data_IF_674993420764
#
_entry.id   IF_674993420764
#
_cell.length_a   1.000
_cell.length_b   1.000
_cell.length_c   1.000
_cell.angle_alpha   90.00
_cell.angle_beta   90.00
_cell.angle_gamma   90.00
#
_symmetry.space_group_name_H-M   'P 1'
#
loop_
_entity.id
_entity.type
_entity.pdbx_description
1 polymer ?
#
# COMPACT_ATOMS: atom_id res chain seq x y z
N UNK A 1 6.83 -7.34 15.13
CA UNK A 1 5.87 -6.38 14.69
C UNK A 1 6.60 -6.42 13.00
N UNK A 2 7.85 -5.83 13.17
CA UNK A 2 8.19 -6.40 11.80
C UNK A 2 7.88 -7.21 10.81
N UNK A 3 7.98 -8.41 11.15
CA UNK A 3 7.47 -9.49 10.64
C UNK A 3 5.98 -9.74 9.98
N UNK A 4 4.81 -9.07 11.01
CA UNK A 4 3.68 -8.90 10.64
C UNK A 4 3.15 -7.77 10.14
N UNK A 5 3.80 -7.12 10.10
CA UNK A 5 3.51 -5.43 8.36
C UNK A 5 4.11 -6.75 7.33
N UNK A 6 5.44 -7.03 7.16
CA UNK A 6 6.26 -7.30 5.94
C UNK A 6 4.89 -8.42 5.43
N UNK A 7 4.26 -9.30 6.56
CA UNK A 7 3.34 -10.18 6.18
C UNK A 7 2.10 -9.54 5.34
N UNK A 8 1.46 -8.60 6.24
CA UNK A 8 0.13 -7.49 5.88
C UNK A 8 0.45 -6.92 3.99
N UNK A 9 1.67 -6.46 4.50
CA UNK A 9 1.29 -5.82 3.18
C UNK A 9 1.94 -6.48 2.16
N UNK A 10 2.68 -7.69 2.02
CA UNK A 10 2.76 -8.48 1.09
C UNK A 10 1.17 -9.07 0.77
N UNK A 11 0.30 -9.23 1.47
CA UNK A 11 -1.11 -9.45 1.58
C UNK A 11 -1.53 -8.70 0.68
N UNK A 12 -1.79 -7.81 1.45
CA UNK A 12 -2.53 -6.54 0.03
C UNK A 12 -2.66 -6.67 -1.12
N UNK A 13 -1.05 -6.71 -1.71
CA UNK A 13 -0.97 -7.25 -2.98
C UNK A 13 -1.45 -8.52 -3.34
N UNK A 14 -1.38 -9.66 -2.67
CA UNK A 14 -2.16 -10.95 -3.60
C UNK A 14 -3.96 -10.58 -3.11
N UNK A 15 -4.46 -9.75 -2.21
CA UNK A 15 -6.06 -9.48 -2.24
C UNK A 15 -6.34 -8.30 -3.52
N UNK A 16 -5.50 -7.33 -3.75
CA UNK A 16 -5.44 -7.00 -5.05
C UNK A 16 -5.62 -7.52 -6.68
N UNK A 17 -4.40 -8.52 -6.81
CA UNK A 17 -4.25 -9.36 -7.64
C UNK A 17 -6.10 -10.45 -7.52
N UNK A 18 -6.44 -10.85 -6.69
CA UNK A 18 -7.54 -11.74 -6.29
C UNK A 18 -8.65 -10.76 -7.06
N UNK A 19 -8.86 -9.43 -6.80
CA UNK A 19 -10.05 -8.37 -6.93
C UNK A 19 -9.78 -8.00 -8.24
N UNK A 20 -9.21 -8.00 -9.05
CA UNK A 20 -8.72 -7.96 -10.33
C UNK A 20 -9.42 -8.61 -11.01
N UNK A 21 -9.55 -10.26 -11.27
CA UNK A 21 -10.13 -10.75 -11.94
C UNK A 21 -11.13 -10.92 -11.51
N UNK A 22 -11.74 -10.53 -11.03
CA UNK A 22 -13.35 -9.98 -10.63
C UNK A 22 -13.74 -8.44 -11.69
N UNK A 23 -13.26 -7.78 -11.87
CA UNK A 23 -13.21 -6.81 -12.84
C UNK A 23 -14.50 -7.07 -14.32
N UNK A 24 -14.77 -6.52 -14.62
CA UNK A 24 -15.43 -6.62 -16.17
C UNK A 24 -14.20 -5.82 -17.21
N UNK A 25 -14.55 -6.69 -18.43
CA UNK A 25 -13.34 -6.78 -19.51
C UNK A 25 -13.85 -5.22 -20.48
N UNK A 26 -13.22 -3.85 -19.66
CA UNK A 26 -13.74 -3.04 -19.92
C UNK A 26 -11.90 -2.06 -19.98
N UNK A 27 -12.13 -1.44 -20.81
CA UNK A 27 -10.71 -0.61 -21.38
C UNK A 27 -10.09 0.20 -19.96
N UNK A 28 -10.88 0.84 -19.56
CA UNK A 28 -10.84 1.37 -18.34
C UNK A 28 -10.38 -0.04 -16.89
N UNK A 29 -10.68 -0.55 -16.62
CA UNK A 29 -10.51 -1.71 -16.00
C UNK A 29 -9.47 -1.91 -15.63
N UNK A 30 -9.19 -2.24 -17.28
CA UNK A 30 -7.97 -3.06 -17.66
C UNK A 30 -6.56 -1.97 -17.52
N UNK A 31 -6.86 -0.82 -17.90
CA UNK A 31 -5.55 0.77 -17.45
C UNK A 31 -5.55 1.05 -16.27
N UNK A 32 -6.93 0.56 -14.93
CA UNK A 32 -6.83 0.57 -13.70
C UNK A 32 -5.83 -0.16 -13.07
N UNK A 33 -6.21 -1.64 -13.37
CA UNK A 33 -5.51 -2.82 -12.65
C UNK A 33 -4.41 -2.88 -13.01
N UNK A 34 -3.83 -1.86 -14.29
CA UNK A 34 -2.24 -2.20 -14.00
C UNK A 34 -1.84 -0.50 -13.26
N UNK A 35 -2.34 -0.18 -12.79
CA UNK A 35 -2.11 0.91 -11.85
C UNK A 35 -2.10 0.54 -10.66
N UNK A 36 -3.16 -0.38 -10.12
CA UNK A 36 -3.23 -0.67 -8.61
C UNK A 36 -2.57 -1.86 -8.16
N UNK A 37 -2.17 -2.92 -9.66
CA UNK A 37 -1.22 -3.65 -9.19
C UNK A 37 -0.01 -3.54 -9.10
N UNK A 38 0.97 -2.49 -9.82
CA UNK A 38 1.92 -1.71 -9.01
C UNK A 38 2.16 -1.61 -8.34
N UNK A 39 1.11 -0.51 -7.55
CA UNK A 39 1.33 0.51 -5.90
C UNK A 39 1.06 -0.49 -5.59
N UNK A 40 0.05 -1.73 -5.04
CA UNK A 40 -0.41 -2.25 -3.83
C UNK A 40 0.82 -3.23 -4.12
N UNK A 41 1.37 -3.70 -4.84
CA UNK A 41 2.55 -4.58 -4.75
C UNK A 41 3.90 -4.14 -4.38
N UNK A 42 4.42 -2.26 -4.55
CA UNK A 42 5.14 -1.99 -4.05
C UNK A 42 5.24 -1.44 -2.90
N UNK A 43 3.42 -1.62 -1.69
CA UNK A 43 3.72 -1.32 -0.64
C UNK A 43 4.55 -2.70 0.04
N UNK A 44 4.17 -3.48 0.36
CA UNK A 44 5.03 -4.74 0.34
C UNK A 44 6.82 -4.97 -0.18
N UNK A 45 7.08 -4.67 -1.16
CA UNK A 45 8.39 -4.77 -1.48
C UNK A 45 9.29 -3.38 -1.00
N UNK A 46 8.43 -2.36 -0.83
CA UNK A 46 9.20 -1.05 -0.57
C UNK A 46 9.23 -1.43 1.13
N UNK A 47 8.56 -1.99 2.06
CA UNK A 47 8.49 -1.91 3.54
C UNK A 47 9.74 -3.18 3.64
N UNK A 48 9.78 -4.73 2.68
CA UNK A 48 11.47 -5.12 2.55
C UNK A 48 12.34 -4.53 2.68
N UNK A 49 12.44 -3.83 1.83
CA UNK A 49 13.15 -2.88 1.38
C UNK A 49 13.78 -2.18 2.54
N UNK A 50 13.12 -1.17 3.32
CA UNK A 50 13.25 -0.88 4.30
C UNK A 50 13.52 -1.31 5.69
N UNK A 51 13.20 -2.35 5.78
CA UNK A 51 13.61 -3.52 7.00
C UNK A 51 14.93 -3.86 6.49
N UNK A 52 16.01 -3.54 5.24
CA UNK A 52 17.23 -3.91 4.93
C UNK A 52 17.86 -2.39 4.54
N UNK A 53 17.14 -1.30 5.64
CA UNK A 53 18.12 -0.24 5.17
C UNK A 53 19.23 -0.05 5.97
N UNK A 54 20.31 0.89 5.46
CA UNK A 54 22.04 0.87 5.98
C UNK A 54 21.37 2.27 6.84
N UNK A 55 20.74 2.78 7.48
CA UNK A 55 20.46 3.73 8.27
C UNK A 55 19.25 4.57 8.21
N UNK A 56 19.05 4.92 8.99
CA UNK A 56 17.74 5.46 9.94
C UNK A 56 17.31 6.24 8.47
N UNK A 57 18.14 7.44 8.22
CA UNK A 57 17.84 8.21 7.22
C UNK A 57 17.12 7.65 5.98
N UNK A 58 17.56 6.34 5.43
CA UNK A 58 17.31 5.64 4.43
C UNK A 58 16.33 4.66 4.93
N UNK A 59 15.92 3.90 5.85
CA UNK A 59 14.85 3.75 6.57
C UNK A 59 13.71 4.74 6.33
N UNK A 60 13.77 5.60 6.75
CA UNK A 60 12.88 7.04 6.90
C UNK A 60 12.25 7.24 5.52
N UNK A 61 13.30 7.11 4.44
CA UNK A 61 13.43 7.64 3.16
C UNK A 61 12.51 5.99 2.01
N UNK A 62 12.90 5.33 2.97
CA UNK A 62 12.12 4.09 2.16
C UNK A 62 10.36 4.00 2.75
N UNK A 63 10.48 3.81 3.81
CA UNK A 63 8.71 4.52 4.82
C UNK A 63 8.30 5.76 3.68
N UNK A 64 8.88 6.42 3.37
CA UNK A 64 8.00 8.31 2.62
C UNK A 64 7.35 7.06 0.95
N UNK A 65 8.37 6.12 0.76
CA UNK A 65 8.21 5.63 -0.51
C UNK A 65 6.52 4.64 0.03
N UNK A 66 6.63 4.00 0.86
CA UNK A 66 6.02 3.38 1.61
C UNK A 66 4.51 3.40 1.53
N UNK A 67 4.68 4.59 2.13
CA UNK A 67 3.26 5.73 2.01
C UNK A 67 3.16 6.15 1.35
N UNK A 68 3.53 6.48 0.34
CA UNK A 68 2.94 7.22 -1.39
C UNK A 68 2.52 5.74 -2.44
N UNK A 69 3.04 4.66 -2.18
CA UNK A 69 2.31 3.77 -2.70
C UNK A 69 0.86 3.19 -2.22
N UNK A 70 1.06 3.10 -1.13
CA UNK A 70 -0.11 3.02 0.26
C UNK A 70 -1.28 3.95 -0.25
N UNK A 71 -1.18 5.06 -0.34
CA UNK A 71 -1.90 5.88 -1.02
C UNK A 71 -2.30 6.48 -2.18
N UNK A 72 -1.43 5.98 -3.07
CA UNK A 72 -2.11 5.90 -4.64
C UNK A 72 -2.61 4.07 -4.29
N UNK A 73 -2.85 3.20 -3.94
CA UNK A 73 -3.48 2.08 -3.68
C UNK A 73 -5.06 2.10 -3.15
N UNK A 74 -5.10 3.18 -1.84
CA UNK A 74 -6.26 3.71 -1.57
C UNK A 74 -6.40 4.57 -2.68
N UNK A 75 -6.14 5.42 -3.22
CA UNK A 75 -6.55 5.75 -4.62
C UNK A 75 -7.19 5.45 -5.73
N UNK A 76 -7.09 4.01 -5.77
CA UNK A 76 -7.17 3.29 -7.25
C UNK A 76 -8.61 2.74 -6.73
N UNK A 77 -8.70 2.57 -5.54
CA UNK A 77 -9.58 1.61 -5.00
C UNK A 77 -11.02 2.69 -4.68
N UNK A 78 -11.14 3.71 -4.18
CA UNK A 78 -11.25 4.97 -4.54
C UNK A 78 -12.26 4.60 -5.79
N UNK A 79 -11.32 4.57 -7.04
CA UNK A 79 -11.95 4.92 -8.37
C UNK A 79 -12.76 3.94 -8.90
N UNK A 80 -12.19 2.63 -8.18
CA UNK A 80 -12.97 2.01 -8.99
C UNK A 80 -14.43 1.43 -8.31
N UNK A 81 -14.47 2.01 -7.15
CA UNK A 81 -15.65 1.81 -6.53
C UNK A 81 -16.79 3.19 -7.21
N UNK A 82 -15.95 4.15 -7.18
CA UNK A 82 -17.04 5.12 -7.65
C UNK A 82 -17.35 5.18 -9.26
N UNK A 83 -16.33 4.46 -9.92
CA UNK A 83 -16.68 4.39 -11.60
C UNK A 83 -17.89 2.84 -11.40
N UNK A 84 -18.21 2.72 -10.54
CA UNK A 84 -19.10 1.41 -10.52
C UNK A 84 -18.36 0.18 -10.93
N UNK A 85 -17.27 -0.20 -10.96
CA UNK A 85 -16.46 -1.21 -11.39
C UNK A 85 -16.07 -2.72 -10.54
N UNK A 86 -16.67 -1.65 -9.32
CA UNK A 86 -16.58 -2.88 -8.30
C UNK A 86 -17.58 -2.54 -7.05
N UNK A 87 -18.04 -3.47 -6.57
CA UNK A 87 -19.29 -3.04 -5.47
C UNK A 87 -18.16 -2.35 -4.23
N UNK A 88 -18.55 -1.80 -3.25
CA UNK A 88 -18.30 -1.26 -2.15
C UNK A 88 -17.92 -2.59 -1.30
N UNK A 89 -18.38 -3.43 -1.26
CA UNK A 89 -18.64 -4.16 -0.04
C UNK A 89 -17.68 -5.36 -0.52
N UNK A 90 -17.36 -5.58 -1.94
CA UNK A 90 -16.11 -6.32 -2.44
C UNK A 90 -14.28 -5.56 -1.67
N UNK A 91 -14.66 -4.53 -1.28
CA UNK A 91 -13.69 -4.00 -1.27
C UNK A 91 -13.11 -2.92 0.21
N UNK A 92 -14.37 -3.07 0.75
CA UNK A 92 -14.45 -2.46 2.03
C UNK A 92 -13.29 -3.01 3.19
N UNK A 93 -13.06 -4.26 3.56
CA UNK A 93 -12.11 -4.90 4.38
C UNK A 93 -10.91 -4.41 3.81
N UNK A 94 -10.40 -4.61 2.48
CA UNK A 94 -9.39 -3.65 2.02
C UNK A 94 -8.54 -2.47 1.77
N UNK A 95 -9.96 -1.69 2.07
CA UNK A 95 -9.34 0.34 2.23
C UNK A 95 -9.15 -0.35 3.66
N UNK A 96 -9.37 -0.47 4.28
CA UNK A 96 -9.38 -0.70 5.91
C UNK A 96 -8.38 -0.77 6.28
N UNK A 97 -7.93 -2.04 5.81
CA UNK A 97 -6.37 -2.59 5.62
C UNK A 97 -5.40 -1.83 5.29
N UNK A 98 -5.52 -1.31 3.93
CA UNK A 98 -4.60 -0.38 3.50
C UNK A 98 -4.75 0.84 4.15
N UNK A 99 -5.67 1.68 4.61
CA UNK A 99 -5.85 2.71 5.73
C UNK A 99 -4.93 2.46 6.94
N UNK A 100 -5.03 1.40 7.81
CA UNK A 100 -4.43 1.15 8.94
C UNK A 100 -3.13 0.87 8.80
N UNK A 101 -2.33 0.71 7.57
CA UNK A 101 -1.31 0.13 7.37
C UNK A 101 -0.15 1.27 7.10
N UNK A 102 -1.44 2.88 6.06
CA UNK A 102 -0.87 3.55 6.00
C UNK A 102 -0.70 4.81 7.50
N UNK A 103 -1.30 4.48 8.41
CA UNK A 103 -1.57 4.68 9.84
C UNK A 103 -0.36 4.36 10.35
N UNK A 104 0.07 3.25 10.26
CA UNK A 104 1.62 2.54 11.18
C UNK A 104 2.50 2.89 10.55
N UNK A 105 2.67 3.09 8.97
CA UNK A 105 3.62 3.61 8.20
C UNK A 105 4.26 4.84 8.56
N UNK A 106 3.09 5.87 8.61
CA UNK A 106 3.46 7.60 8.96
C UNK A 106 4.02 7.37 10.79
N UNK A 107 2.69 6.65 11.46
CA UNK A 107 3.42 6.94 12.69
C UNK A 107 5.07 5.82 12.88
N UNK A 108 5.89 5.10 12.40
CA UNK A 108 7.22 4.79 11.92
C UNK A 108 7.73 5.80 11.65
N UNK A 109 7.53 6.62 10.81
CA UNK A 109 7.88 7.80 10.27
C UNK A 109 8.33 8.40 11.02
N UNK A 110 7.17 9.04 12.25
CA UNK A 110 7.13 10.13 12.94
C UNK A 110 8.30 9.62 14.37
N UNK A 111 8.21 8.08 14.59
CA UNK A 111 9.63 7.67 15.46
C UNK A 111 10.84 7.95 15.03
N UNK A 112 11.33 7.62 13.79
CA UNK A 112 12.45 7.68 13.39
C UNK A 112 12.70 9.05 12.91
N UNK A 113 11.99 9.92 12.20
CA UNK A 113 12.20 11.35 12.67
C UNK A 113 13.28 11.85 13.91
N UNK A 114 12.33 11.58 14.94
CA UNK A 114 12.74 12.06 16.19
C UNK A 114 14.21 11.58 16.39
N UNK A 115 14.62 10.42 16.20
CA UNK A 115 15.83 9.95 16.79
C UNK A 115 16.92 10.53 15.66
N UNK A 116 16.35 10.88 14.22
CA UNK A 116 17.56 11.58 13.20
C UNK A 116 17.48 12.80 13.55
N UNK A 117 16.71 13.80 14.20
CA UNK A 117 16.65 14.63 14.39
C UNK A 117 18.02 15.24 15.78
N UNK A 118 17.45 14.11 16.53
CA UNK A 118 18.67 14.03 18.04
C UNK A 118 20.31 13.44 17.24
N UNK A 119 20.83 12.72 16.19
CA UNK A 119 21.95 12.34 15.95
C UNK A 119 22.74 13.66 15.84
#
# INVERSE_FOLDING_TARGET
MENQIKIRTKQIGLEVIKLLDELPQKMSAWVISKQIMRCSTSIGSNYRAACRAKSEADFLNKLRIVEEESDETSYWLEILEEAYLIKPIRIEKLKKEVNEITAIIVASQKTVQKKVHFK
#
